data_IF_683112424384
#
_entry.id   IF_683112424384
#
_cell.length_a   1.000
_cell.length_b   1.000
_cell.length_c   1.000
_cell.angle_alpha   90.00
_cell.angle_beta   90.00
_cell.angle_gamma   90.00
#
_symmetry.space_group_name_H-M   'P 1'
#
loop_
_entity.id
_entity.type
_entity.pdbx_description
1 polymer ?
#
# COMPACT_ATOMS: atom_id res chain seq x y z
N UNK A 1 13.04 -16.79 -14.47
CA UNK A 1 11.09 -16.38 -13.94
C UNK A 1 11.27 -14.95 -13.93
N UNK A 2 10.76 -14.15 -14.72
CA UNK A 2 10.24 -12.25 -14.30
C UNK A 2 9.64 -12.61 -12.94
N UNK A 3 10.11 -11.74 -12.19
CA UNK A 3 9.30 -11.27 -10.91
C UNK A 3 8.65 -9.72 -11.07
N UNK A 4 7.61 -9.77 -10.36
CA UNK A 4 6.32 -9.45 -10.60
C UNK A 4 6.25 -8.75 -9.62
N UNK A 5 5.93 -7.06 -9.46
CA UNK A 5 6.06 -5.94 -8.40
C UNK A 5 4.57 -5.17 -8.86
N UNK A 6 3.94 -4.74 -8.22
CA UNK A 6 3.40 -4.04 -8.29
C UNK A 6 3.18 -2.63 -7.54
N UNK A 7 3.61 -1.38 -8.07
CA UNK A 7 3.41 0.12 -7.08
C UNK A 7 1.91 0.66 -7.07
N UNK A 8 2.02 0.34 -6.09
CA UNK A 8 0.58 1.59 -6.12
C UNK A 8 0.42 2.79 -5.63
N UNK A 9 -0.24 3.55 -6.06
CA UNK A 9 -0.70 4.62 -5.13
C UNK A 9 -2.20 5.08 -4.82
N UNK A 10 -2.27 5.36 -3.48
CA UNK A 10 -3.53 4.94 -2.59
C UNK A 10 -3.88 6.46 -3.29
N UNK A 11 -5.36 6.88 -3.37
CA UNK A 11 -5.93 7.91 -3.69
C UNK A 11 -6.49 8.92 -2.69
N UNK A 12 -5.81 10.24 -2.89
CA UNK A 12 -6.39 10.97 -1.44
C UNK A 12 -7.60 11.68 -2.54
N UNK A 13 -8.84 11.67 -2.28
CA UNK A 13 -9.82 12.61 -3.07
C UNK A 13 -9.85 14.07 -2.52
N UNK A 14 -8.93 14.78 -2.81
CA UNK A 14 -9.31 16.07 -2.86
C UNK A 14 -10.34 16.30 -3.55
N UNK A 15 -11.35 17.40 -3.22
CA UNK A 15 -12.83 17.83 -3.73
C UNK A 15 -12.28 18.85 -4.73
N UNK A 16 -11.72 19.04 -5.84
CA UNK A 16 -11.25 20.11 -6.98
C UNK A 16 -10.07 20.11 -7.61
N UNK A 17 -8.87 19.48 -6.92
CA UNK A 17 -7.84 19.62 -7.67
C UNK A 17 -7.32 18.27 -8.01
N UNK A 18 -7.04 17.73 -8.92
CA UNK A 18 -6.41 16.84 -9.41
C UNK A 18 -4.72 16.94 -9.62
N UNK A 19 -3.84 17.21 -8.46
CA UNK A 19 -2.70 17.21 -8.46
C UNK A 19 -2.06 16.57 -9.67
N UNK A 20 -1.68 16.90 -11.02
CA UNK A 20 -1.26 16.71 -12.46
C UNK A 20 0.16 17.10 -12.05
N UNK A 21 0.97 16.01 -11.61
CA UNK A 21 2.68 16.54 -11.55
C UNK A 21 3.29 16.29 -13.12
N UNK A 22 3.55 17.83 -13.33
CA UNK A 22 3.78 17.73 -14.96
C UNK A 22 5.24 16.39 -15.38
N UNK A 23 5.48 16.45 -16.60
CA UNK A 23 6.70 15.54 -16.84
C UNK A 23 7.83 15.76 -16.17
N UNK A 24 8.29 17.02 -16.33
CA UNK A 24 9.46 17.90 -16.02
C UNK A 24 9.39 18.18 -14.79
N UNK A 25 8.50 18.16 -13.26
CA UNK A 25 9.03 18.25 -13.00
C UNK A 25 8.74 16.91 -12.01
N UNK A 26 8.33 15.37 -11.93
CA UNK A 26 8.35 14.39 -12.01
C UNK A 26 10.14 14.09 -12.39
N UNK A 27 10.65 14.25 -13.13
CA UNK A 27 11.73 13.73 -14.12
C UNK A 27 12.61 14.67 -12.77
N UNK A 28 12.40 15.89 -13.27
CA UNK A 28 13.62 16.83 -12.34
C UNK A 28 13.71 16.51 -10.70
N UNK A 29 12.66 15.97 -10.04
CA UNK A 29 12.54 15.39 -8.78
C UNK A 29 13.03 14.12 -8.79
N UNK A 30 13.01 13.06 -9.25
CA UNK A 30 13.55 12.02 -9.47
C UNK A 30 14.84 11.74 -9.56
N UNK A 31 15.24 13.09 -10.52
CA UNK A 31 16.83 13.02 -11.15
C UNK A 31 17.80 13.46 -9.86
N UNK A 32 17.01 14.44 -9.08
CA UNK A 32 17.09 15.38 -7.90
C UNK A 32 17.25 14.47 -6.23
N UNK A 33 16.51 13.73 -6.21
CA UNK A 33 16.30 12.69 -5.48
C UNK A 33 17.21 11.46 -4.90
N UNK A 34 17.10 10.85 -5.90
CA UNK A 34 17.79 9.06 -6.34
C UNK A 34 18.35 9.61 -7.32
N UNK A 35 19.85 8.26 -6.86
CA UNK A 35 20.82 8.13 -8.21
C UNK A 35 19.90 6.92 -8.61
N UNK A 36 18.67 7.29 -9.37
CA UNK A 36 18.02 5.73 -10.10
C UNK A 36 17.90 7.14 -11.10
N UNK A 37 18.61 6.25 -12.32
CA UNK A 37 18.35 6.65 -13.58
C UNK A 37 16.88 6.54 -13.80
N UNK A 38 16.12 7.31 -14.17
CA UNK A 38 15.26 6.75 -14.69
C UNK A 38 15.00 7.38 -16.62
N UNK A 39 14.31 5.90 -17.14
CA UNK A 39 14.12 6.47 -18.48
C UNK A 39 12.77 7.04 -19.28
N UNK A 40 12.86 8.09 -19.89
CA UNK A 40 11.94 9.16 -20.29
C UNK A 40 10.38 8.21 -20.14
N UNK A 41 10.35 7.15 -20.86
CA UNK A 41 9.44 6.34 -21.31
C UNK A 41 8.93 5.93 -20.02
N UNK A 42 9.47 5.35 -18.82
CA UNK A 42 9.21 4.77 -17.09
C UNK A 42 8.46 5.83 -16.77
N UNK A 43 9.35 6.65 -16.89
CA UNK A 43 8.27 8.35 -16.30
C UNK A 43 6.93 8.89 -16.87
N UNK A 44 7.18 8.74 -17.92
CA UNK A 44 5.68 8.73 -18.46
C UNK A 44 4.60 7.60 -17.98
N UNK A 45 5.03 6.77 -18.16
CA UNK A 45 4.00 4.95 -17.41
C UNK A 45 3.77 5.70 -16.04
N UNK A 46 4.64 6.07 -15.01
CA UNK A 46 4.58 6.05 -13.96
C UNK A 46 3.29 7.71 -13.42
N UNK A 47 3.80 8.53 -14.59
CA UNK A 47 2.30 9.64 -14.66
C UNK A 47 1.41 9.15 -14.80
N UNK A 48 1.13 8.73 -16.20
CA UNK A 48 -0.03 8.53 -16.43
C UNK A 48 -0.81 7.09 -15.15
N UNK A 49 -0.04 6.41 -14.85
CA UNK A 49 -0.91 5.12 -13.39
C UNK A 49 -1.20 6.50 -12.30
N UNK A 50 -0.31 7.27 -12.04
CA UNK A 50 -1.03 8.42 -11.64
C UNK A 50 -1.94 9.33 -11.37
N UNK A 51 -1.88 9.67 -12.75
CA UNK A 51 -3.05 10.58 -13.26
C UNK A 51 -4.51 9.69 -13.31
N UNK A 52 -4.17 8.80 -13.66
CA UNK A 52 -5.19 7.60 -13.74
C UNK A 52 -5.63 6.82 -12.51
N UNK A 53 -4.91 7.00 -11.81
CA UNK A 53 -4.89 6.12 -10.17
C UNK A 53 -5.32 4.88 -10.37
N UNK A 54 -4.44 4.43 -11.49
CA UNK A 54 -4.21 2.65 -11.26
C UNK A 54 -2.52 2.20 -10.53
N UNK A 55 -3.13 0.87 -10.15
CA UNK A 55 -1.60 0.31 -9.79
C UNK A 55 -0.78 0.07 -11.35
N UNK A 56 0.34 0.30 -10.50
CA UNK A 56 1.36 0.12 -12.19
C UNK A 56 2.28 -1.08 -11.83
N UNK A 57 1.93 -2.44 -12.19
CA UNK A 57 3.05 -3.73 -12.44
C UNK A 57 4.11 -3.59 -13.34
N UNK A 58 5.11 -4.23 -12.35
CA UNK A 58 6.64 -3.58 -13.34
C UNK A 58 6.95 -5.17 -13.41
N UNK A 59 7.33 -5.82 -14.86
CA UNK A 59 7.68 -7.08 -14.70
C UNK A 59 9.26 -6.80 -15.30
N UNK A 60 9.81 -7.50 -14.93
CA UNK A 60 11.13 -7.79 -15.39
C UNK A 60 11.88 -9.11 -14.79
N UNK A 61 13.47 -8.71 -15.09
CA UNK A 61 14.48 -9.73 -14.49
C UNK A 61 15.08 -9.20 -13.10
N UNK A 62 15.44 -10.06 -12.48
CA UNK A 62 15.65 -9.43 -11.04
C UNK A 62 16.88 -8.37 -11.29
N UNK A 63 16.86 -7.17 -9.95
CA UNK A 63 18.31 -6.64 -10.16
C UNK A 63 18.51 -5.01 -11.13
N UNK A 64 17.01 -5.17 -11.93
CA UNK A 64 16.26 -4.59 -12.92
C UNK A 64 16.02 -3.12 -12.17
N UNK A 65 16.04 -3.10 -10.72
CA UNK A 65 15.86 -1.92 -10.18
C UNK A 65 14.50 -1.18 -9.97
N UNK A 66 13.93 -2.30 -10.35
CA UNK A 66 11.98 -2.41 -9.60
C UNK A 66 11.87 -1.74 -8.63
N UNK A 67 12.55 -2.23 -6.93
CA UNK A 67 12.31 -1.91 -6.28
C UNK A 67 12.51 -0.71 -5.76
N UNK A 68 14.12 0.12 -6.52
CA UNK A 68 14.12 1.16 -6.33
C UNK A 68 13.54 1.94 -7.22
N UNK A 69 13.03 1.79 -7.84
CA UNK A 69 11.34 2.67 -8.73
C UNK A 69 10.64 3.08 -7.38
N UNK A 70 9.90 2.58 -6.79
CA UNK A 70 9.13 2.47 -5.49
C UNK A 70 10.10 3.64 -4.57
N UNK A 71 11.03 3.29 -4.30
CA UNK A 71 11.84 4.68 -3.52
C UNK A 71 11.78 5.71 -3.84
N UNK A 72 12.36 5.53 -5.52
CA UNK A 72 12.62 6.86 -5.96
C UNK A 72 11.21 7.94 -5.93
N UNK A 73 10.33 7.64 -6.72
CA UNK A 73 9.13 8.02 -6.69
C UNK A 73 8.72 8.27 -5.23
N UNK A 74 8.99 7.76 -4.06
CA UNK A 74 8.22 8.10 -2.33
C UNK A 74 9.41 9.12 -2.22
N UNK A 75 10.68 9.17 -2.33
CA UNK A 75 11.30 10.22 -2.18
C UNK A 75 10.78 11.44 -3.05
N UNK A 76 10.95 11.25 -4.29
CA UNK A 76 10.28 12.45 -4.88
C UNK A 76 9.30 13.48 -4.88
N UNK A 77 8.16 12.51 -4.32
CA UNK A 77 7.01 12.80 -4.03
C UNK A 77 7.05 13.34 -2.59
N UNK A 78 8.05 13.19 -1.67
CA UNK A 78 7.36 12.80 -0.61
C UNK A 78 6.95 12.25 0.32
N UNK A 79 6.69 11.32 -0.25
CA UNK A 79 5.39 10.47 -0.02
C UNK A 79 6.02 9.24 1.06
N UNK A 80 5.58 8.74 2.18
CA UNK A 80 6.10 7.36 2.89
C UNK A 80 5.53 6.67 1.74
N UNK A 81 6.61 5.32 1.93
CA UNK A 81 7.12 4.03 1.40
C UNK A 81 6.36 2.99 2.64
N UNK A 82 5.44 2.15 1.81
CA UNK A 82 4.61 0.90 2.77
C UNK A 82 5.42 -0.37 1.97
N UNK A 83 6.21 -1.20 1.99
CA UNK A 83 6.44 -2.11 1.71
C UNK A 83 5.79 -3.35 2.16
N UNK A 84 5.06 -4.43 1.38
CA UNK A 84 4.33 -5.51 1.44
C UNK A 84 5.34 -6.58 0.50
N UNK A 85 6.28 -7.44 1.40
CA UNK A 85 7.16 -8.31 0.80
C UNK A 85 5.98 -9.70 0.60
N UNK A 86 5.40 -10.25 -0.15
CA UNK A 86 4.46 -11.44 -0.37
C UNK A 86 5.32 -12.82 -0.08
N UNK A 87 4.48 -13.39 0.61
CA UNK A 87 5.33 -14.89 0.84
C UNK A 87 4.17 -15.56 0.02
N UNK A 88 4.40 -16.84 -0.11
CA UNK A 88 3.59 -18.11 -0.81
C UNK A 88 2.49 -18.55 0.14
N UNK A 89 2.64 -18.87 1.51
CA UNK A 89 1.36 -18.79 2.23
C UNK A 89 1.02 -17.71 2.95
N UNK A 90 0.94 -16.50 2.41
CA UNK A 90 0.79 -15.16 2.95
C UNK A 90 -1.08 -15.52 2.12
N UNK A 91 -2.28 -14.64 3.32
CA UNK A 91 -3.59 -14.67 2.98
C UNK A 91 -3.51 -13.29 2.97
N UNK A 92 -4.68 -12.32 1.71
CA UNK A 92 -4.34 -11.29 2.30
C UNK A 92 -5.25 -10.62 2.84
N UNK A 93 -6.15 -11.36 3.84
CA UNK A 93 -6.18 -10.73 5.26
C UNK A 93 -4.87 -10.64 6.39
N UNK A 94 -4.33 -11.18 6.28
CA UNK A 94 -2.75 -10.93 7.14
C UNK A 94 -1.98 -9.50 6.60
N UNK A 95 -2.55 -9.08 5.17
CA UNK A 95 -1.87 -7.78 4.51
C UNK A 95 -2.93 -6.53 4.91
N UNK A 96 -3.69 -6.90 5.05
CA UNK A 96 -5.24 -6.00 5.50
C UNK A 96 -4.64 -5.55 7.12
N UNK A 97 -5.47 -6.73 7.88
CA UNK A 97 -5.73 -6.42 9.61
C UNK A 97 -5.12 -7.66 10.22
N UNK A 98 -4.80 -7.95 11.18
CA UNK A 98 -4.74 -9.32 12.05
C UNK A 98 -5.45 -8.50 13.24
N UNK A 99 -6.15 -9.62 14.05
CA UNK A 99 -6.87 -9.74 15.20
C UNK A 99 -5.69 -10.19 16.20
N UNK A 100 -5.54 -9.84 17.18
CA UNK A 100 -4.22 -10.06 18.21
C UNK A 100 -5.45 -10.96 19.25
N UNK A 101 -6.37 -12.26 19.12
CA UNK A 101 -7.15 -12.61 20.19
C UNK A 101 -6.30 -13.19 21.07
N UNK A 102 -5.33 -13.40 20.97
CA UNK A 102 -3.88 -14.20 22.23
C UNK A 102 -3.41 -13.00 23.32
N UNK A 103 -3.57 -11.78 22.47
CA UNK A 103 -3.40 -10.47 23.43
C UNK A 103 -4.32 -10.26 24.21
N UNK A 104 -5.81 -10.52 23.70
CA UNK A 104 -7.27 -10.26 24.37
C UNK A 104 -7.28 -11.16 25.46
N UNK A 105 -7.51 -12.35 25.08
CA UNK A 105 -7.47 -13.68 25.80
C UNK A 105 -6.47 -13.07 27.28
N UNK A 106 -5.58 -12.97 26.87
CA UNK A 106 -4.36 -12.29 28.45
C UNK A 106 -4.70 -11.63 28.86
N UNK A 107 -5.59 -10.38 28.62
CA UNK A 107 -5.92 -9.03 28.89
C UNK A 107 -6.86 -9.37 29.79
N UNK A 108 -8.13 -10.27 28.93
CA UNK A 108 -9.10 -10.97 29.85
C UNK A 108 -9.06 -11.57 31.31
N UNK A 109 -7.74 -11.85 30.99
CA UNK A 109 -7.51 -13.21 32.38
C UNK A 109 -6.47 -12.41 33.45
N UNK A 110 -5.57 -11.67 33.07
CA UNK A 110 -4.73 -11.49 34.08
C UNK A 110 -4.53 -9.91 34.59
N UNK A 111 -5.88 -8.93 33.62
CA UNK A 111 -6.31 -7.48 34.45
C UNK A 111 -5.39 -6.50 34.26
N UNK A 112 -3.68 -6.88 34.16
CA UNK A 112 -2.69 -5.87 33.77
C UNK A 112 -2.62 -4.93 33.10
N UNK A 113 -3.71 -5.20 31.65
CA UNK A 113 -3.52 -4.10 30.98
C UNK A 113 -3.99 -3.14 30.43
N UNK A 114 -3.71 -1.72 30.22
CA UNK A 114 -4.42 -0.74 30.15
C UNK A 114 -5.32 -0.33 29.42
N UNK A 115 -5.48 -1.43 28.50
CA UNK A 115 -6.29 -1.82 27.60
C UNK A 115 -7.88 -1.97 27.91
N UNK A 116 -8.47 -1.37 27.25
CA UNK A 116 -9.96 -2.19 27.18
C UNK A 116 -10.47 -3.31 26.70
N UNK A 117 -10.44 -4.34 27.66
CA UNK A 117 -10.90 -6.01 26.91
C UNK A 117 -12.19 -5.61 26.48
N UNK A 118 -13.04 -4.89 25.99
CA UNK A 118 -14.40 -4.81 25.55
C UNK A 118 -14.30 -4.40 24.44
N UNK A 119 -13.30 -3.68 24.20
CA UNK A 119 -13.09 -2.98 23.05
C UNK A 119 -12.16 -3.52 22.18
N UNK A 120 -13.08 -4.35 20.83
CA UNK A 120 -12.07 -4.92 19.96
C UNK A 120 -11.25 -4.65 19.29
N UNK A 121 -11.41 -3.13 18.79
CA UNK A 121 -10.48 -2.39 17.97
C UNK A 121 -9.30 -2.24 18.71
N UNK A 122 -8.81 -1.91 19.86
CA UNK A 122 -7.61 -2.01 20.38
C UNK A 122 -6.72 -3.49 20.54
N UNK A 123 -7.14 -4.53 19.92
CA UNK A 123 -6.68 -5.85 19.09
C UNK A 123 -6.76 -5.59 17.15
N UNK A 124 -7.28 -4.61 17.13
CA UNK A 124 -7.09 -5.26 15.49
C UNK A 124 -5.56 -4.38 15.23
N UNK A 125 -4.93 -5.08 14.53
CA UNK A 125 -3.63 -4.46 14.02
C UNK A 125 -3.61 -4.33 12.64
N UNK A 126 -3.51 -3.02 11.96
CA UNK A 126 -3.20 -2.93 10.60
C UNK A 126 -2.34 -3.52 9.93
N UNK A 127 -2.38 -4.52 8.64
CA UNK A 127 -1.08 -5.18 8.08
C UNK A 127 -1.14 -4.39 7.12
N UNK A 128 -0.10 -4.42 6.07
CA UNK A 128 0.58 -3.22 5.27
C UNK A 128 -0.51 -2.68 4.05
N UNK A 129 -1.12 -3.32 3.96
CA UNK A 129 -2.15 -2.48 2.47
C UNK A 129 -3.25 -1.94 3.35
N UNK A 130 -3.74 -2.77 4.88
CA UNK A 130 -4.01 -2.09 5.46
C UNK A 130 -4.02 -0.42 6.17
N UNK A 131 -2.40 -0.52 6.42
CA UNK A 131 -1.85 0.45 6.91
C UNK A 131 -1.86 1.53 5.95
N UNK A 132 -1.37 1.41 4.63
CA UNK A 132 -1.82 2.33 3.51
C UNK A 132 -3.29 2.92 3.00
N UNK A 133 -4.45 2.05 3.71
CA UNK A 133 -5.76 2.64 3.77
C UNK A 133 -6.13 3.46 4.70
N UNK A 134 -5.57 3.21 5.86
CA UNK A 134 -5.87 4.20 7.01
C UNK A 134 -4.92 5.54 6.91
N UNK A 135 -4.27 5.61 5.79
CA UNK A 135 -3.05 6.23 6.09
C UNK A 135 -3.72 8.03 6.26
N UNK A 136 -3.35 8.75 6.72
CA UNK A 136 -3.85 10.26 6.85
C UNK A 136 -3.27 11.14 6.10
N UNK A 137 -1.80 10.27 4.82
CA UNK A 137 -1.56 11.47 3.87
C UNK A 137 -1.22 10.07 2.44
N UNK A 138 -0.97 10.17 1.22
CA UNK A 138 -0.82 9.38 0.45
C UNK A 138 0.67 9.02 0.72
N UNK A 139 0.53 7.76 -0.01
CA UNK A 139 1.94 6.70 0.18
C UNK A 139 2.22 6.22 -1.18
N UNK A 140 2.84 5.83 -0.91
CA UNK A 140 3.87 4.44 -1.97
C UNK A 140 3.35 3.09 -1.44
N UNK A 141 2.39 2.70 -1.97
CA UNK A 141 2.27 0.97 -1.90
C UNK A 141 3.03 0.19 -2.43
N UNK A 142 4.29 -0.34 -2.52
CA UNK A 142 4.76 -1.52 -3.03
C UNK A 142 4.93 -2.88 -2.05
N UNK A 143 4.24 -3.26 -3.28
CA UNK A 143 3.75 -5.17 -3.39
C UNK A 143 4.85 -6.03 -4.18
N UNK A 144 5.67 -6.32 -3.15
CA UNK A 144 7.01 -7.36 -3.72
C UNK A 144 6.66 -8.32 -3.98
N UNK A 145 7.28 -9.23 -5.21
CA UNK A 145 7.09 -10.88 -5.31
C UNK A 145 5.94 -11.13 -5.17
N UNK A 146 4.91 -10.49 -5.72
CA UNK A 146 3.42 -11.21 -5.85
C UNK A 146 3.55 -12.22 -6.58
N UNK A 147 4.30 -13.08 -7.21
CA UNK A 147 4.48 -13.83 -8.24
C UNK A 147 4.16 -14.72 -7.11
N UNK A 148 4.91 -14.78 -6.08
CA UNK A 148 5.04 -15.55 -5.11
C UNK A 148 3.68 -15.73 -4.71
N UNK A 149 2.54 -15.55 -4.52
CA UNK A 149 1.10 -15.37 -3.89
C UNK A 149 0.04 -16.36 -5.14
N UNK A 150 -0.68 -17.20 -4.62
CA UNK A 150 -1.74 -18.18 -5.16
C UNK A 150 -2.56 -16.91 -5.89
N UNK A 151 -3.39 -17.47 -6.82
CA UNK A 151 -4.34 -16.71 -7.61
C UNK A 151 -5.38 -16.10 -6.53
N UNK A 152 -5.60 -16.62 -6.00
CA UNK A 152 -6.73 -16.47 -4.89
C UNK A 152 -6.40 -14.98 -4.03
N UNK A 153 -5.14 -14.80 -3.30
CA UNK A 153 -4.63 -13.90 -3.00
C UNK A 153 -4.74 -12.47 -3.96
N UNK A 154 -4.20 -13.46 -5.26
CA UNK A 154 -3.74 -11.80 -6.28
C UNK A 154 -5.23 -11.15 -6.59
N UNK A 155 -6.53 -12.13 -7.09
CA UNK A 155 -7.61 -11.86 -7.56
C UNK A 155 -8.28 -10.78 -6.53
N UNK A 156 -8.19 -11.30 -4.82
CA UNK A 156 -8.64 -10.49 -3.87
C UNK A 156 -8.15 -9.66 -3.95
N UNK A 157 -6.70 -9.20 -3.77
CA UNK A 157 -5.85 -7.94 -3.67
C UNK A 157 -6.62 -7.21 -4.68
N UNK A 158 -6.96 -7.52 -5.64
CA UNK A 158 -6.99 -6.72 -6.89
C UNK A 158 -8.51 -6.12 -6.62
N UNK A 159 -9.15 -6.65 -6.10
CA UNK A 159 -10.59 -6.54 -6.11
C UNK A 159 -10.70 -5.26 -4.81
N UNK A 160 -9.91 -6.03 -3.89
CA UNK A 160 -9.73 -4.53 -2.61
C UNK A 160 -8.65 -3.32 -3.09
N UNK A 161 -8.21 -3.65 -4.13
CA UNK A 161 -7.80 -2.09 -4.24
C UNK A 161 -8.72 -1.33 -5.65
N UNK A 162 -9.33 -1.86 -6.09
CA UNK A 162 -10.54 -1.51 -7.12
C UNK A 162 -11.22 -0.81 -6.75
N UNK A 163 -12.06 -1.67 -5.36
CA UNK A 163 -13.08 -1.08 -4.41
C UNK A 163 -12.47 0.13 -3.51
N UNK A 164 -11.11 -0.13 -3.40
CA UNK A 164 -10.58 1.02 -2.51
C UNK A 164 -11.18 0.78 -0.82
N UNK A 165 -11.70 -0.12 -0.56
CA UNK A 165 -12.25 -0.86 0.38
C UNK A 165 -11.99 -1.85 1.20
N UNK A 166 -12.18 -2.30 2.41
CA UNK A 166 -12.11 -3.53 2.91
C UNK A 166 -12.92 -3.89 4.21
N UNK A 167 -13.76 -4.67 4.37
CA UNK A 167 -14.41 -5.23 5.79
C UNK A 167 -13.31 -5.92 7.04
N UNK A 168 -13.54 -4.89 8.09
CA UNK A 168 -12.89 -6.03 9.78
C UNK A 168 -13.91 -6.69 10.31
N UNK A 169 -13.96 -7.70 9.84
CA UNK A 169 -15.66 -8.55 10.62
C UNK A 169 -15.47 -8.67 12.00
N UNK A 170 -14.76 -8.33 12.81
CA UNK A 170 -14.82 -8.77 14.18
C UNK A 170 -15.26 -7.30 14.71
N UNK A 171 -15.05 -6.82 14.38
CA UNK A 171 -15.99 -5.30 14.67
C UNK A 171 -16.94 -4.82 13.98
N UNK A 172 -17.52 -5.44 12.72
CA UNK A 172 -18.60 -5.53 11.57
C UNK A 172 -18.09 -3.75 11.04
N UNK A 173 -16.99 -3.32 10.93
CA UNK A 173 -16.12 -2.09 10.42
C UNK A 173 -16.05 -2.29 9.24
N UNK A 174 -16.24 -1.30 7.88
CA UNK A 174 -15.86 -1.05 6.64
C UNK A 174 -14.84 0.00 6.78
N UNK A 175 -13.73 -0.55 6.74
CA UNK A 175 -12.61 0.77 5.89
C UNK A 175 -12.49 1.17 4.72
N UNK A 176 -12.69 2.80 4.01
CA UNK A 176 -12.49 2.62 3.47
C UNK A 176 -11.06 3.55 3.17
N UNK A 177 -10.57 3.62 2.05
CA UNK A 177 -9.15 4.80 2.00
C UNK A 177 -10.34 6.04 2.61
N UNK A 178 -9.18 6.59 3.11
CA UNK A 178 -9.23 7.97 4.00
C UNK A 178 -9.40 8.93 2.52
N UNK A 179 -10.49 9.20 2.29
CA UNK A 179 -10.97 10.46 1.44
C UNK A 179 -11.18 11.69 2.18
N UNK A 180 -11.14 12.13 3.20
CA UNK A 180 -11.56 13.26 3.71
C UNK A 180 -10.52 13.97 4.59
N UNK A 181 -9.18 14.11 4.32
CA UNK A 181 -8.49 14.55 4.72
C UNK A 181 -8.24 16.13 3.55
N UNK A 182 -8.57 16.88 4.00
CA UNK A 182 -8.18 18.10 3.44
C UNK A 182 -6.71 18.53 3.51
#
# INVERSE_FOLDING_TARGET
MAKEKYLFKLKRKERGVKIMYSEEYLQSRLEKSSKYVLDQELAKIVRISMALEMPLLLKGEPGTGKTMLAHAIAEALDMPLIVLNVKSSMKLIDALYQYDTLTRLNDSRFGDSKRDVSNIEEYIKMGKIGQAFVSDRRVVLLIDEIDKADSDFQDDMLDVLDQMEFDIIEIDKKIRQNTDLL
#
